data_IF_803187403857
#
_entry.id   IF_803187403857
#
_cell.length_a   1.000
_cell.length_b   1.000
_cell.length_c   1.000
_cell.angle_alpha   90.00
_cell.angle_beta   90.00
_cell.angle_gamma   90.00
#
_symmetry.space_group_name_H-M   'P 1'
#
loop_
_entity.id
_entity.type
_entity.pdbx_description
1 polymer ?
#
# COMPACT_ATOMS: atom_id res chain seq x y z
N UNK A 1 -65.65 -24.41 -2.13
CA UNK A 1 -66.54 -23.77 -2.46
C UNK A 1 -66.36 -22.82 -2.00
N UNK A 2 -65.85 -21.15 -2.35
CA UNK A 2 -66.91 -20.52 -3.53
C UNK A 2 -67.06 -19.23 -2.27
N UNK A 3 -66.64 -18.33 -1.92
CA UNK A 3 -67.29 -17.00 -2.34
C UNK A 3 -66.21 -15.55 -2.01
N UNK A 4 -66.33 -14.80 -3.25
CA UNK A 4 -65.10 -13.52 -3.15
C UNK A 4 -66.42 -12.80 -2.67
N UNK A 5 -65.79 -11.35 -2.14
CA UNK A 5 -66.34 -10.37 -1.78
C UNK A 5 -65.41 -8.77 -2.11
N UNK A 6 -65.27 -8.14 -3.26
CA UNK A 6 -64.33 -7.27 -3.74
C UNK A 6 -65.09 -5.99 -3.02
N UNK A 7 -63.72 -5.06 -2.96
CA UNK A 7 -64.13 -3.82 -3.14
C UNK A 7 -62.83 -2.88 -3.95
N UNK A 8 -63.31 -2.46 -4.73
CA UNK A 8 -62.67 -1.63 -5.54
C UNK A 8 -62.53 0.16 -5.60
N UNK A 9 -61.89 1.07 -4.91
CA UNK A 9 -62.20 2.35 -5.28
C UNK A 9 -60.94 3.05 -5.66
N UNK A 10 -60.89 3.96 -7.10
CA UNK A 10 -60.50 4.11 -8.13
C UNK A 10 -60.36 5.72 -7.74
N UNK A 11 -59.31 6.55 -8.31
CA UNK A 11 -59.19 7.72 -9.09
C UNK A 11 -59.44 9.26 -7.59
N UNK A 12 -58.86 10.17 -7.96
CA UNK A 12 -57.99 10.81 -9.46
C UNK A 12 -57.29 12.04 -9.11
N UNK A 13 -56.55 12.18 -10.18
CA UNK A 13 -55.56 13.40 -10.55
C UNK A 13 -55.50 14.94 -10.55
N UNK A 14 -54.78 15.30 -9.94
CA UNK A 14 -54.90 17.11 -9.82
C UNK A 14 -53.66 17.70 -11.01
N UNK A 15 -53.93 17.87 -12.13
CA UNK A 15 -52.63 18.66 -13.00
C UNK A 15 -53.12 20.23 -12.76
N UNK A 16 -52.21 21.10 -12.85
CA UNK A 16 -52.32 22.49 -13.67
C UNK A 16 -50.76 23.02 -12.60
N UNK A 17 -49.58 23.71 -13.19
CA UNK A 17 -49.38 24.58 -14.53
C UNK A 17 -49.60 25.88 -14.16
N UNK A 18 -48.00 26.38 -14.65
CA UNK A 18 -47.75 27.56 -14.71
C UNK A 18 -45.94 27.94 -14.84
N UNK A 19 -45.48 27.74 -16.04
CA UNK A 19 -45.23 28.16 -17.14
C UNK A 19 -44.58 30.30 -17.18
N UNK A 20 -43.71 30.62 -17.11
CA UNK A 20 -42.88 30.98 -17.79
C UNK A 20 -41.35 30.93 -18.69
N UNK A 21 -41.00 31.30 -19.47
CA UNK A 21 -39.65 31.01 -20.66
C UNK A 21 -39.03 32.61 -20.43
N UNK A 22 -37.54 31.70 -20.59
CA UNK A 22 -36.79 32.73 -21.64
C UNK A 22 -35.47 32.16 -21.53
N UNK A 23 -34.97 31.26 -22.07
CA UNK A 23 -34.29 31.89 -23.81
C UNK A 23 -32.96 32.87 -23.46
N UNK A 24 -31.53 32.50 -23.72
CA UNK A 24 -30.50 33.09 -24.57
C UNK A 24 -29.37 31.96 -24.88
N UNK A 25 -29.58 32.09 -26.11
CA UNK A 25 -28.55 31.30 -27.31
C UNK A 25 -27.15 31.77 -27.13
N UNK A 26 -26.11 30.95 -27.48
CA UNK A 26 -25.26 31.18 -28.20
C UNK A 26 -23.88 29.88 -28.20
N UNK A 27 -24.00 30.00 -30.21
CA UNK A 27 -23.29 28.91 -30.32
C UNK A 27 -22.24 29.81 -30.56
N UNK A 28 -20.63 28.41 -30.63
CA UNK A 28 -19.63 28.77 -31.22
C UNK A 28 -18.38 27.48 -31.42
N UNK A 29 -19.18 26.69 -32.47
CA UNK A 29 -17.90 26.58 -33.70
C UNK A 29 -16.45 25.97 -33.30
N UNK A 30 -16.56 24.94 -33.96
CA UNK A 30 -14.86 23.98 -33.92
C UNK A 30 -14.14 25.13 -34.95
N UNK A 31 -12.75 24.76 -34.59
CA UNK A 31 -11.91 24.72 -36.12
C UNK A 31 -11.18 23.51 -36.25
N UNK A 32 -11.56 23.34 -37.64
CA UNK A 32 -10.63 22.24 -38.40
C UNK A 32 -8.83 22.04 -37.84
N UNK A 33 -8.43 20.83 -37.74
CA UNK A 33 -7.21 20.43 -38.16
C UNK A 33 -6.45 21.16 -39.13
N UNK A 34 -4.87 20.82 -39.42
CA UNK A 34 -4.44 21.07 -41.04
C UNK A 34 -3.65 20.17 -41.17
N UNK A 35 -3.95 19.20 -42.07
CA UNK A 35 -3.17 18.18 -42.26
C UNK A 35 -1.48 18.95 -42.60
N UNK A 36 -0.49 18.09 -42.20
CA UNK A 36 0.73 18.34 -42.66
C UNK A 36 1.44 17.48 -43.27
N UNK A 37 1.61 17.30 -44.75
CA UNK A 37 2.45 16.04 -45.57
C UNK A 37 3.64 17.08 -46.13
N UNK A 38 4.38 15.80 -46.40
CA UNK A 38 5.68 15.95 -46.56
C UNK A 38 7.14 15.54 -45.78
N UNK A 39 8.46 15.34 -45.98
CA UNK A 39 8.70 14.83 -47.24
C UNK A 39 9.00 13.83 -46.78
N UNK A 40 10.14 12.64 -47.57
CA UNK A 40 11.26 11.86 -47.30
C UNK A 40 12.44 12.33 -47.42
N UNK A 41 13.70 12.34 -46.90
CA UNK A 41 14.92 13.03 -46.52
C UNK A 41 15.78 12.17 -46.77
N UNK A 42 15.98 10.88 -47.34
CA UNK A 42 17.46 10.27 -47.42
C UNK A 42 18.64 11.31 -47.63
N UNK A 43 19.44 11.20 -46.61
CA UNK A 43 20.66 11.47 -46.09
C UNK A 43 21.74 11.03 -45.34
N UNK A 44 22.62 10.69 -46.69
CA UNK A 44 23.90 9.67 -46.07
C UNK A 44 25.20 10.71 -45.72
N UNK A 45 25.36 10.15 -44.49
CA UNK A 45 26.38 10.92 -43.53
C UNK A 45 27.54 9.21 -43.84
N UNK A 46 28.83 9.84 -44.16
CA UNK A 46 29.92 8.71 -44.25
C UNK A 46 30.48 7.81 -43.16
N UNK A 47 31.39 6.90 -43.84
CA UNK A 47 32.13 6.49 -43.01
C UNK A 47 33.46 6.83 -41.83
N UNK A 48 33.38 6.55 -40.84
CA UNK A 48 34.46 6.69 -40.03
C UNK A 48 35.08 6.06 -39.84
N UNK A 49 36.48 5.06 -40.53
CA UNK A 49 37.58 4.74 -39.72
C UNK A 49 38.08 4.60 -38.20
N UNK A 50 37.95 3.10 -38.12
CA UNK A 50 39.15 2.07 -37.26
C UNK A 50 40.59 2.90 -37.70
N UNK A 51 41.64 2.77 -36.94
CA UNK A 51 41.85 1.45 -36.04
C UNK A 51 42.98 2.04 -34.62
N UNK A 52 43.72 1.48 -34.04
CA UNK A 52 43.81 -0.35 -33.59
C UNK A 52 43.62 -0.43 -32.12
N UNK A 53 43.50 -1.58 -31.96
CA UNK A 53 44.23 -2.22 -31.03
C UNK A 53 45.55 -2.26 -30.41
N UNK A 54 45.79 -2.46 -29.47
CA UNK A 54 47.16 -3.30 -28.74
C UNK A 54 46.64 -3.75 -26.98
N UNK A 55 46.84 -5.11 -27.79
CA UNK A 55 46.72 -6.03 -26.10
C UNK A 55 48.40 -6.06 -25.62
N UNK A 56 48.57 -5.93 -24.33
CA UNK A 56 49.56 -6.89 -23.93
C UNK A 56 49.21 -7.14 -21.81
N UNK A 57 49.36 -8.08 -21.49
CA UNK A 57 48.81 -8.25 -20.46
C UNK A 57 50.08 -7.74 -19.19
N UNK A 58 49.07 -7.45 -18.00
CA UNK A 58 49.78 -7.65 -16.42
C UNK A 58 49.55 -8.80 -15.79
N UNK A 59 50.15 -9.03 -15.12
CA UNK A 59 50.23 -10.49 -14.68
C UNK A 59 49.72 -9.72 -13.01
N UNK A 60 49.08 -10.66 -12.64
CA UNK A 60 48.51 -11.05 -10.96
C UNK A 60 49.54 -10.55 -9.57
N UNK A 61 48.35 -9.65 -8.83
CA UNK A 61 49.41 -10.07 -7.39
C UNK A 61 48.24 -10.01 -6.57
N UNK A 62 48.03 -11.45 -6.58
CA UNK A 62 47.29 -12.07 -5.58
C UNK A 62 48.19 -12.27 -3.97
N UNK A 63 47.95 -10.81 -2.98
CA UNK A 63 47.57 -11.38 -1.56
C UNK A 63 47.56 -10.37 -0.93
N UNK A 64 46.63 -10.91 0.10
CA UNK A 64 45.88 -10.15 1.20
C UNK A 64 44.96 -8.99 0.91
N UNK A 65 44.03 -9.14 1.11
CA UNK A 65 42.78 -8.83 1.60
C UNK A 65 42.24 -9.85 3.27
N UNK A 66 42.02 -9.47 3.82
CA UNK A 66 41.61 -10.10 4.69
C UNK A 66 39.55 -10.01 4.64
N UNK A 67 38.97 -11.07 4.18
CA UNK A 67 37.84 -10.99 3.92
C UNK A 67 37.02 -10.79 5.23
N UNK A 68 36.38 -8.75 5.28
CA UNK A 68 35.68 -8.35 6.51
C UNK A 68 34.35 -9.14 5.74
N UNK A 69 33.60 -9.58 6.53
CA UNK A 69 32.37 -10.76 6.47
C UNK A 69 31.32 -9.23 6.18
N UNK A 70 30.47 -9.39 5.39
CA UNK A 70 29.34 -8.20 5.57
C UNK A 70 28.48 -8.28 6.60
N UNK A 71 27.59 -7.51 7.40
CA UNK A 71 26.75 -7.96 8.40
C UNK A 71 25.59 -8.89 7.78
N UNK A 72 25.58 -8.67 6.57
CA UNK A 72 24.60 -9.51 5.62
C UNK A 72 24.97 -11.12 5.32
N UNK A 73 26.05 -10.55 5.39
CA UNK A 73 26.75 -12.04 5.03
C UNK A 73 26.77 -13.00 6.42
N UNK A 74 26.82 -12.28 7.30
CA UNK A 74 26.96 -12.85 9.03
C UNK A 74 25.13 -13.24 9.43
N UNK A 75 24.77 -12.43 9.14
CA UNK A 75 23.16 -12.59 9.19
C UNK A 75 22.66 -13.71 8.07
N UNK A 76 23.03 -14.03 6.82
CA UNK A 76 22.45 -14.61 5.86
C UNK A 76 23.65 -16.19 6.67
N UNK A 77 23.93 -16.37 7.26
CA UNK A 77 25.34 -17.62 8.00
C UNK A 77 24.63 -17.64 9.06
N UNK A 78 23.80 -16.88 10.02
CA UNK A 78 22.99 -17.35 11.28
C UNK A 78 21.67 -17.91 10.53
N UNK A 79 20.97 -17.33 10.21
CA UNK A 79 19.49 -17.55 9.53
C UNK A 79 19.90 -19.39 8.57
N UNK A 80 20.92 -19.59 8.21
CA UNK A 80 21.32 -20.99 7.41
C UNK A 80 21.93 -21.94 8.64
N UNK A 81 22.59 -21.61 9.60
CA UNK A 81 22.68 -22.14 10.76
C UNK A 81 21.54 -22.70 11.43
N UNK A 82 20.78 -21.69 11.81
CA UNK A 82 19.07 -22.02 12.16
C UNK A 82 18.51 -22.83 11.04
N UNK A 83 18.22 -23.03 10.38
CA UNK A 83 17.78 -23.78 9.23
C UNK A 83 18.40 -25.22 9.33
N UNK A 84 19.76 -25.39 9.94
CA UNK A 84 20.50 -26.39 9.88
C UNK A 84 20.20 -27.41 11.11
N UNK A 85 20.10 -26.71 11.98
CA UNK A 85 19.76 -27.05 13.42
C UNK A 85 18.30 -27.89 13.55
N UNK A 86 17.60 -27.57 12.50
CA UNK A 86 16.43 -27.83 12.63
C UNK A 86 16.31 -29.42 11.78
N UNK A 87 16.39 -30.11 12.84
CA UNK A 87 16.19 -31.62 11.99
C UNK A 87 14.74 -31.68 11.99
N UNK A 88 14.43 -31.67 10.42
CA UNK A 88 13.21 -31.93 9.66
C UNK A 88 12.62 -33.52 9.30
N UNK A 89 13.12 -34.41 9.41
CA UNK A 89 12.99 -35.76 9.37
C UNK A 89 12.97 -36.59 10.02
N UNK A 90 11.84 -37.20 9.76
CA UNK A 90 10.66 -37.71 8.78
C UNK A 90 9.55 -37.40 9.33
N UNK A 91 8.93 -35.24 8.99
CA UNK A 91 7.56 -35.12 9.21
C UNK A 91 7.35 -35.95 7.71
N UNK A 92 7.15 -36.92 7.37
CA UNK A 92 5.54 -37.12 5.94
C UNK A 92 4.19 -36.58 6.12
N UNK A 93 4.54 -35.07 5.79
CA UNK A 93 3.31 -34.55 5.46
C UNK A 93 2.79 -34.69 4.74
N UNK A 94 1.89 -35.98 4.61
CA UNK A 94 1.29 -36.45 3.13
C UNK A 94 0.52 -35.29 2.49
N UNK A 95 0.68 -35.23 1.30
CA UNK A 95 0.51 -34.31 0.79
C UNK A 95 -1.20 -34.11 0.19
N UNK A 96 -1.93 -32.75 1.07
CA UNK A 96 -3.30 -32.57 0.47
C UNK A 96 -3.10 -32.39 -0.80
N UNK A 97 -3.68 -33.91 -1.29
CA UNK A 97 -4.24 -33.35 -2.66
C UNK A 97 -5.48 -32.38 -2.88
N UNK A 98 -5.49 -31.83 -3.73
CA UNK A 98 -6.16 -30.57 -4.51
C UNK A 98 -7.56 -31.30 -4.26
N UNK A 99 -8.03 -30.31 -3.08
CA UNK A 99 -9.51 -30.83 -2.24
C UNK A 99 -10.23 -28.99 -2.51
N UNK A 100 -10.76 -29.10 -3.62
CA UNK A 100 -11.87 -27.77 -3.34
C UNK A 100 -12.71 -27.26 -2.94
N UNK A 101 -13.42 -29.27 -2.69
CA UNK A 101 -14.78 -29.27 -2.67
C UNK A 101 -15.12 -29.91 -1.31
N UNK A 102 -14.37 -29.82 -0.19
CA UNK A 102 -14.32 -31.03 1.17
C UNK A 102 -14.37 -29.93 2.35
N UNK A 103 -14.62 -29.05 2.59
CA UNK A 103 -14.30 -28.46 3.79
C UNK A 103 -14.84 -28.59 5.16
N UNK A 104 -15.66 -29.84 5.39
CA UNK A 104 -16.55 -30.00 6.51
C UNK A 104 -16.46 -31.64 6.64
N UNK A 105 -15.71 -32.69 6.88
CA UNK A 105 -15.55 -34.26 7.10
C UNK A 105 -15.03 -34.21 8.47
N UNK A 106 -16.16 -35.30 9.14
CA UNK A 106 -15.15 -35.83 11.04
C UNK A 106 -14.11 -36.35 10.75
N UNK A 107 -13.57 -36.91 9.67
CA UNK A 107 -12.24 -37.60 9.48
C UNK A 107 -10.73 -36.57 9.39
N UNK A 108 -10.94 -35.28 9.02
CA UNK A 108 -10.15 -34.29 8.75
C UNK A 108 -9.86 -33.47 10.25
N UNK A 109 -11.51 -33.79 11.18
CA UNK A 109 -11.19 -33.14 12.56
C UNK A 109 -9.98 -33.81 13.61
N UNK A 110 -10.31 -35.28 13.54
CA UNK A 110 -9.48 -36.35 14.23
C UNK A 110 -8.18 -36.20 13.53
N UNK A 111 -8.08 -35.77 12.63
CA UNK A 111 -6.91 -35.97 12.07
C UNK A 111 -6.20 -34.75 12.48
N UNK A 112 -6.70 -33.57 12.47
CA UNK A 112 -6.06 -31.87 12.64
C UNK A 112 -6.08 -31.69 14.24
N UNK A 113 -7.13 -32.84 15.10
CA UNK A 113 -6.42 -32.71 16.60
C UNK A 113 -5.62 -33.60 16.66
N UNK A 114 -5.34 -34.69 16.34
CA UNK A 114 -3.71 -35.03 16.83
C UNK A 114 -2.73 -34.75 15.83
N UNK A 115 -2.23 -33.75 15.34
CA UNK A 115 -1.47 -33.01 14.48
C UNK A 115 -1.28 -31.59 15.63
N UNK A 116 -2.56 -31.03 16.19
CA UNK A 116 -2.36 -30.02 17.25
C UNK A 116 -1.41 -30.59 18.25
N UNK A 117 -2.54 -31.81 18.96
CA UNK A 117 -1.87 -32.72 20.15
C UNK A 117 -0.55 -32.79 19.83
N UNK A 118 0.32 -33.38 18.75
CA UNK A 118 1.90 -33.41 18.54
C UNK A 118 2.72 -32.11 18.80
N UNK A 119 1.84 -31.28 17.95
CA UNK A 119 2.26 -29.59 18.12
C UNK A 119 2.69 -29.40 19.38
N UNK A 120 1.40 -29.56 20.29
CA UNK A 120 1.58 -28.63 21.41
C UNK A 120 2.04 -29.75 22.50
N UNK A 121 2.49 -30.84 22.42
CA UNK A 121 3.89 -31.60 23.20
C UNK A 121 5.09 -31.09 22.72
N UNK A 122 5.29 -30.53 21.42
CA UNK A 122 6.63 -30.30 21.06
C UNK A 122 6.91 -28.94 21.70
N UNK A 123 5.88 -27.93 21.57
CA UNK A 123 6.34 -26.85 22.11
C UNK A 123 6.54 -26.40 23.47
N UNK A 124 6.58 -27.36 24.52
CA UNK A 124 7.18 -27.85 25.97
C UNK A 124 8.51 -27.72 26.13
N UNK A 125 9.33 -28.24 24.46
CA UNK A 125 10.45 -28.43 24.44
C UNK A 125 11.48 -27.47 23.95
N UNK A 126 11.27 -26.13 23.33
CA UNK A 126 11.51 -25.17 22.84
C UNK A 126 11.30 -24.18 22.91
N UNK A 127 11.23 -23.07 24.05
CA UNK A 127 11.15 -22.38 24.91
C UNK A 127 12.44 -21.88 24.32
N UNK A 128 13.11 -22.07 23.33
CA UNK A 128 14.20 -20.87 22.47
C UNK A 128 13.56 -19.15 22.42
N UNK A 129 13.65 -18.65 23.05
CA UNK A 129 13.23 -17.12 23.47
C UNK A 129 14.02 -16.41 22.24
N UNK A 130 13.38 -16.75 21.18
CA UNK A 130 13.72 -15.38 20.19
C UNK A 130 13.79 -14.25 20.51
N UNK A 131 14.14 -13.39 21.29
CA UNK A 131 14.05 -12.14 21.42
C UNK A 131 13.81 -11.31 20.01
N UNK A 132 11.99 -11.61 19.62
CA UNK A 132 11.58 -10.99 18.56
C UNK A 132 10.77 -9.47 19.35
N UNK A 133 11.46 -9.32 20.43
CA UNK A 133 11.03 -7.79 21.30
C UNK A 133 11.43 -6.30 20.87
N UNK A 134 11.62 -6.64 19.36
CA UNK A 134 11.51 -4.83 19.02
C UNK A 134 10.23 -3.73 19.29
N UNK A 135 10.66 -3.19 19.97
CA UNK A 135 9.52 -2.43 20.15
C UNK A 135 9.29 -1.70 19.05
N UNK A 136 7.89 -1.53 18.24
CA UNK A 136 8.18 -0.84 16.68
C UNK A 136 8.28 0.60 17.25
N UNK A 137 8.90 1.01 16.05
CA UNK A 137 9.01 2.41 16.54
C UNK A 137 7.92 3.59 16.17
N UNK A 138 7.67 4.36 16.78
CA UNK A 138 6.57 4.90 16.52
C UNK A 138 7.32 6.25 15.13
N UNK A 139 6.10 6.17 14.39
CA UNK A 139 6.45 7.16 13.48
C UNK A 139 6.83 8.30 13.28
N UNK A 140 8.19 8.17 13.26
CA UNK A 140 9.10 9.28 13.23
C UNK A 140 8.96 10.38 12.59
N UNK A 141 9.44 11.75 12.13
CA UNK A 141 8.99 12.86 11.20
C UNK A 141 8.85 12.81 10.18
N UNK A 142 9.51 12.14 9.53
CA UNK A 142 9.86 11.31 8.26
C UNK A 142 8.06 11.18 7.55
N UNK A 143 8.09 9.84 8.44
CA UNK A 143 6.74 9.18 8.49
C UNK A 143 5.67 10.32 8.72
N UNK A 144 5.69 11.09 9.81
CA UNK A 144 4.33 11.61 9.78
C UNK A 144 4.07 12.95 8.61
N UNK A 145 5.59 13.29 8.15
CA UNK A 145 5.77 14.61 6.88
C UNK A 145 5.16 13.39 6.19
N UNK A 146 5.25 12.29 5.45
CA UNK A 146 4.33 11.89 4.46
C UNK A 146 3.15 11.26 4.91
N UNK A 147 2.58 10.81 5.68
CA UNK A 147 1.19 10.90 5.97
C UNK A 147 0.74 12.13 6.04
N UNK A 148 1.04 13.25 6.76
CA UNK A 148 0.36 14.74 6.71
C UNK A 148 0.26 15.15 4.87
N UNK A 149 1.07 14.73 4.45
CA UNK A 149 1.17 15.02 2.23
C UNK A 149 0.49 14.03 1.93
N UNK A 150 0.02 13.14 2.12
CA UNK A 150 -0.75 11.94 1.71
C UNK A 150 -2.26 12.21 1.93
N UNK A 151 -2.53 12.83 2.66
CA UNK A 151 -4.05 13.07 3.48
C UNK A 151 -4.72 14.28 2.15
N UNK A 152 -3.67 15.02 1.64
CA UNK A 152 -4.23 15.76 0.47
C UNK A 152 -4.08 14.71 -1.04
N UNK A 153 -3.29 13.94 -1.21
CA UNK A 153 -3.70 13.14 -2.09
C UNK A 153 -5.06 12.80 -2.46
N UNK A 154 -5.01 12.43 -3.77
CA UNK A 154 -6.83 11.71 -3.79
C UNK A 154 -6.08 10.49 -3.81
N UNK A 155 -7.21 9.26 -3.64
CA UNK A 155 -7.25 8.09 -3.19
C UNK A 155 -6.35 7.32 -4.41
N UNK A 156 -6.91 8.08 -5.40
CA UNK A 156 -6.48 7.09 -6.76
C UNK A 156 -4.94 7.38 -7.36
N UNK A 157 -4.06 8.54 -5.72
CA UNK A 157 -2.90 8.70 -6.01
C UNK A 157 -1.96 8.27 -4.93
N UNK A 158 -2.59 7.50 -3.68
CA UNK A 158 -2.04 7.00 -2.75
C UNK A 158 -0.76 6.35 -2.76
N UNK A 159 0.07 6.04 -1.74
CA UNK A 159 0.77 4.80 -1.47
C UNK A 159 0.43 4.29 0.11
N UNK A 160 -0.19 3.69 0.17
CA UNK A 160 -0.54 3.08 0.91
C UNK A 160 0.37 1.83 1.69
N UNK A 161 0.99 2.13 3.03
CA UNK A 161 1.59 1.19 3.40
C UNK A 161 0.40 0.38 4.27
N UNK A 162 0.72 -1.01 4.28
CA UNK A 162 0.13 -2.31 4.23
C UNK A 162 0.32 -3.44 5.47
N UNK A 163 -0.04 -4.23 5.94
CA UNK A 163 0.07 -5.34 6.57
C UNK A 163 -0.33 -6.47 6.15
N UNK A 164 0.08 -7.77 5.25
CA UNK A 164 -0.79 -8.63 5.34
C UNK A 164 -1.14 -9.31 6.34
N UNK A 165 -2.01 -10.09 6.69
CA UNK A 165 -2.48 -10.81 7.97
C UNK A 165 -2.09 -9.65 8.86
N UNK A 166 -2.57 -8.63 9.21
CA UNK A 166 -1.74 -7.63 9.99
C UNK A 166 -2.43 -8.09 12.09
N UNK A 167 -3.22 -9.20 11.97
CA UNK A 167 -3.84 -9.24 13.45
C UNK A 167 -2.71 -10.81 13.94
N UNK A 168 -1.77 -11.39 12.88
CA UNK A 168 -1.40 -12.93 12.98
C UNK A 168 0.08 -12.45 13.67
N UNK A 169 -0.04 -12.29 14.88
CA UNK A 169 1.60 -11.53 15.55
C UNK A 169 2.15 -12.26 16.60
N UNK A 170 1.17 -13.22 16.95
CA UNK A 170 1.11 -14.70 17.84
C UNK A 170 1.14 -16.01 17.12
N UNK A 171 1.92 -17.05 17.74
CA UNK A 171 1.97 -18.46 17.33
C UNK A 171 3.30 -18.60 16.52
N UNK A 172 3.27 -19.75 16.38
CA UNK A 172 4.44 -20.57 15.10
C UNK A 172 4.26 -20.20 13.75
N UNK A 173 3.20 -19.72 13.10
CA UNK A 173 2.73 -19.19 12.03
C UNK A 173 2.57 -17.75 11.87
N UNK A 174 3.33 -17.13 12.86
CA UNK A 174 3.11 -15.45 12.50
C UNK A 174 3.29 -14.50 11.56
N UNK A 175 2.51 -14.03 10.65
CA UNK A 175 2.86 -13.11 9.62
C UNK A 175 3.64 -11.78 10.49
N UNK A 176 3.35 -11.54 11.52
CA UNK A 176 3.98 -9.74 12.06
C UNK A 176 4.74 -10.53 13.38
N UNK A 177 5.75 -9.23 13.52
CA UNK A 177 5.95 -9.45 14.90
C UNK A 177 5.67 -8.25 15.46
N UNK A 178 4.94 -7.16 15.26
CA UNK A 178 4.05 -6.36 15.88
C UNK A 178 3.08 -6.24 15.57
N UNK A 179 2.23 -6.31 17.24
CA UNK A 179 0.75 -6.24 17.39
C UNK A 179 -0.05 -5.08 16.25
N UNK A 180 -1.22 -5.10 16.44
CA UNK A 180 -1.80 -4.53 15.32
C UNK A 180 -1.23 -2.72 16.12
N UNK A 181 -1.81 -2.18 16.79
CA UNK A 181 -1.22 -0.70 17.79
C UNK A 181 -0.18 -0.58 17.26
N UNK A 182 0.75 -1.58 17.29
CA UNK A 182 2.46 -0.75 16.80
C UNK A 182 2.17 -0.78 15.61
N UNK A 183 1.36 -1.86 14.78
CA UNK A 183 1.60 -1.45 13.24
C UNK A 183 1.06 -0.15 12.75
N UNK A 184 0.20 -0.04 13.38
CA UNK A 184 -0.68 1.67 12.93
C UNK A 184 0.20 2.68 13.60
N UNK A 185 1.21 2.48 14.55
CA UNK A 185 1.84 3.50 15.54
C UNK A 185 2.95 3.25 14.65
N UNK A 186 3.45 2.52 13.74
CA UNK A 186 4.59 2.45 13.14
C UNK A 186 4.21 2.96 11.23
N UNK A 187 2.94 4.29 11.15
CA UNK A 187 2.64 4.30 9.86
C UNK A 187 1.76 3.13 8.91
N UNK A 188 1.33 2.30 9.76
CA UNK A 188 0.82 1.13 8.79
C UNK A 188 -0.84 1.33 8.74
N UNK A 189 -1.49 1.60 7.26
CA UNK A 189 -2.77 2.55 7.13
C UNK A 189 -3.97 1.48 6.57
N UNK A 190 -3.40 0.12 6.04
CA UNK A 190 -4.47 -0.93 5.21
C UNK A 190 -4.17 -1.71 6.31
N UNK A 191 -5.05 -2.67 6.78
CA UNK A 191 -4.61 -4.03 7.73
C UNK A 191 -5.41 -4.82 7.09
N UNK A 192 -5.16 -6.01 6.32
CA UNK A 192 -5.75 -7.44 6.15
C UNK A 192 -5.98 -8.21 6.96
N UNK A 193 -6.72 -8.81 7.26
CA UNK A 193 -7.60 -9.65 8.11
C UNK A 193 -8.62 -10.86 7.63
N UNK A 194 -7.93 -12.18 7.62
CA UNK A 194 -8.78 -13.12 6.92
C UNK A 194 -9.74 -13.50 8.14
N UNK A 195 -10.88 -13.51 7.85
CA UNK A 195 -12.37 -13.68 8.20
C UNK A 195 -12.62 -15.33 8.23
N UNK A 196 -13.20 -15.99 9.25
CA UNK A 196 -13.52 -17.80 9.54
C UNK A 196 -14.33 -17.37 10.29
N UNK A 197 -15.21 -18.54 10.12
CA UNK A 197 -16.28 -19.26 10.83
C UNK A 197 -15.65 -20.35 12.13
N UNK A 198 -15.55 -19.51 13.47
CA UNK A 198 -15.59 -20.93 14.08
C UNK A 198 -16.13 -22.37 13.81
N UNK A 199 -15.52 -23.41 14.15
CA UNK A 199 -16.45 -24.57 13.79
C UNK A 199 -17.11 -25.14 14.30
N UNK A 200 -17.72 -24.40 15.77
CA UNK A 200 -18.50 -25.43 16.08
C UNK A 200 -19.69 -23.99 16.66
N UNK A 201 -19.36 -22.31 16.19
CA UNK A 201 -20.33 -21.37 16.29
C UNK A 201 -20.19 -20.62 15.30
N UNK A 202 -21.34 -20.05 15.34
CA UNK A 202 -21.88 -18.51 14.70
C UNK A 202 -20.22 -17.73 14.74
N UNK A 203 -19.58 -17.50 15.44
CA UNK A 203 -18.53 -16.36 15.57
C UNK A 203 -17.55 -16.28 14.91
N UNK A 204 -17.52 -15.41 14.28
CA UNK A 204 -16.31 -15.01 13.20
C UNK A 204 -14.89 -14.36 14.43
N UNK A 205 -14.04 -15.03 13.21
CA UNK A 205 -12.75 -15.27 13.86
C UNK A 205 -11.74 -14.85 12.97
N UNK A 206 -10.43 -13.92 13.29
CA UNK A 206 -9.62 -13.99 12.38
C UNK A 206 -8.41 -15.01 12.49
N UNK A 207 -8.29 -15.73 11.57
CA UNK A 207 -7.13 -16.89 11.31
C UNK A 207 -6.51 -16.93 10.44
N UNK A 208 -4.92 -16.99 9.95
CA UNK A 208 -3.99 -17.66 9.24
C UNK A 208 -4.43 -19.03 8.82
N UNK A 209 -4.95 -18.61 7.13
CA UNK A 209 -5.11 -20.04 6.45
C UNK A 209 -6.81 -20.46 5.43
N UNK A 210 -6.64 -21.47 5.04
CA UNK A 210 -7.74 -21.57 3.93
C UNK A 210 -8.64 -22.05 4.45
N UNK A 211 -8.94 -22.35 5.78
CA UNK A 211 -10.13 -22.90 6.30
C UNK A 211 -10.31 -22.57 7.88
N UNK A 212 -11.74 -22.87 8.11
CA UNK A 212 -11.95 -22.97 9.81
C UNK A 212 -11.36 -24.07 10.48
N UNK A 213 -10.91 -24.91 10.03
CA UNK A 213 -9.81 -25.98 10.29
C UNK A 213 -8.46 -25.66 10.61
N UNK A 214 -7.89 -24.48 9.91
CA UNK A 214 -6.55 -23.94 9.71
C UNK A 214 -6.55 -23.09 11.00
N UNK A 215 -7.49 -21.88 11.84
CA UNK A 215 -7.83 -21.70 12.88
C UNK A 215 -7.96 -22.85 14.11
N UNK A 216 -8.23 -23.97 14.16
CA UNK A 216 -7.43 -24.57 15.01
C UNK A 216 -5.75 -25.08 15.27
N UNK A 217 -5.08 -24.90 14.38
CA UNK A 217 -3.95 -25.18 13.87
C UNK A 217 -3.09 -24.57 14.02
N UNK A 218 -3.78 -22.84 14.55
CA UNK A 218 -2.63 -22.21 15.07
C UNK A 218 -3.74 -21.20 15.98
N UNK A 219 -3.86 -22.02 17.18
CA UNK A 219 -5.05 -21.29 18.32
C UNK A 219 -4.49 -20.10 18.97
N UNK A 220 -3.03 -20.06 18.69
CA UNK A 220 -2.06 -19.09 19.32
C UNK A 220 -2.78 -17.82 18.41
N UNK A 221 -2.10 -17.89 17.32
CA UNK A 221 -2.70 -16.36 16.00
C UNK A 221 -4.30 -16.31 15.83
N UNK A 222 -5.07 -17.53 16.12
CA UNK A 222 -6.32 -16.91 15.84
C UNK A 222 -6.65 -16.03 17.15
N UNK A 223 -7.45 -14.73 16.60
CA UNK A 223 -8.36 -13.73 17.16
C UNK A 223 -9.70 -13.39 17.04
N UNK A 224 -10.52 -12.85 18.25
CA UNK A 224 -11.99 -12.88 18.25
C UNK A 224 -11.70 -11.47 17.20
N UNK A 225 -12.68 -11.79 16.49
CA UNK A 225 -13.08 -10.16 14.92
C UNK A 225 -13.49 -9.00 16.01
N UNK A 226 -14.57 -9.11 16.61
CA UNK A 226 -15.38 -8.06 17.56
C UNK A 226 -13.97 -7.41 18.15
N UNK A 227 -12.84 -7.79 19.05
CA UNK A 227 -12.12 -7.41 19.41
C UNK A 227 -10.92 -7.25 18.99
N UNK A 228 -10.58 -7.25 17.97
CA UNK A 228 -9.73 -6.70 16.63
C UNK A 228 -10.29 -5.25 16.04
N UNK A 229 -11.61 -5.40 15.78
CA UNK A 229 -12.75 -3.87 15.79
C UNK A 229 -12.50 -2.87 16.32
N UNK A 230 -12.44 -3.19 17.92
CA UNK A 230 -12.29 -2.73 19.51
C UNK A 230 -10.82 -2.10 19.67
N UNK A 231 -9.57 -2.48 18.90
CA UNK A 231 -8.89 -2.02 19.18
C UNK A 231 -8.58 -1.48 18.07
N UNK A 232 -8.98 -1.45 17.01
CA UNK A 232 -8.52 -0.17 15.56
C UNK A 232 -9.78 1.20 15.97
N UNK A 233 -10.93 0.42 16.36
CA UNK A 233 -11.43 1.89 17.31
C UNK A 233 -10.94 2.77 17.85
N UNK A 234 -10.15 1.74 18.99
CA UNK A 234 -9.71 2.12 20.51
C UNK A 234 -8.38 3.48 19.73
N UNK A 235 -7.76 2.79 18.70
CA UNK A 235 -6.68 3.60 18.42
C UNK A 235 -7.04 4.83 17.29
N UNK A 236 -8.10 4.63 16.66
CA UNK A 236 -9.08 5.39 15.72
C UNK A 236 -9.67 6.63 16.35
N UNK A 237 -9.93 6.17 17.55
CA UNK A 237 -10.31 7.45 18.60
C UNK A 237 -9.00 8.26 19.08
N UNK A 238 -7.91 8.09 18.92
CA UNK A 238 -6.69 8.66 19.71
C UNK A 238 -6.13 8.91 18.39
N UNK A 239 -6.56 8.91 17.03
CA UNK A 239 -5.71 9.25 16.36
C UNK A 239 -6.93 9.89 15.52
N UNK A 240 -7.84 11.17 15.67
CA UNK A 240 -8.92 11.48 14.86
C UNK A 240 -8.71 12.30 13.42
N UNK A 241 -7.31 12.40 12.86
CA UNK A 241 -6.82 13.02 11.95
C UNK A 241 -6.70 11.90 10.74
N UNK A 242 -6.50 10.47 11.40
CA UNK A 242 -6.07 9.36 10.04
C UNK A 242 -7.26 8.76 9.58
N UNK A 243 -6.96 7.96 8.95
CA UNK A 243 -7.93 7.01 7.79
C UNK A 243 -7.38 5.88 7.54
N UNK A 244 -7.76 4.96 8.17
CA UNK A 244 -7.70 3.25 7.67
C UNK A 244 -8.54 2.54 6.88
N UNK A 245 -7.75 1.58 6.31
CA UNK A 245 -8.48 0.46 5.44
C UNK A 245 -8.45 -0.48 5.89
N UNK A 246 -9.65 -1.47 6.69
CA UNK A 246 -9.60 -2.67 6.58
C UNK A 246 -9.66 -3.63 5.44
N UNK A 247 -9.19 -4.36 5.10
CA UNK A 247 -9.00 -5.41 3.69
C UNK A 247 -9.65 -6.31 4.49
N UNK A 248 -10.49 -7.16 4.12
CA UNK A 248 -11.30 -8.43 4.36
C UNK A 248 -11.32 -9.71 3.64
N UNK A 249 -10.00 -10.59 3.81
CA UNK A 249 -10.39 -11.84 3.42
C UNK A 249 -11.34 -12.19 3.33
N UNK A 250 -12.56 -12.85 3.13
CA UNK A 250 -13.70 -13.05 3.40
C UNK A 250 -14.16 -14.54 3.04
N UNK A 251 -14.08 -15.22 4.29
CA UNK A 251 -14.48 -16.94 4.14
C UNK A 251 -15.93 -17.06 5.20
N UNK A 252 -16.41 -15.61 5.53
CA UNK A 252 -17.58 -16.11 6.16
C UNK A 252 -18.65 -15.89 5.22
N UNK A 253 -19.92 -16.92 5.18
CA UNK A 253 -21.02 -17.38 4.16
C UNK A 253 -22.13 -16.30 4.92
N UNK A 254 -22.12 -15.96 6.09
CA UNK A 254 -22.98 -14.80 6.75
C UNK A 254 -22.56 -13.68 6.67
N UNK A 255 -22.87 -13.09 5.76
CA UNK A 255 -22.99 -11.21 6.39
C UNK A 255 -23.50 -10.82 6.90
N UNK A 256 -24.47 -10.73 7.33
CA UNK A 256 -24.60 -10.28 8.85
C UNK A 256 -23.86 -10.61 9.97
N UNK A 257 -22.94 -11.39 10.01
CA UNK A 257 -22.41 -11.88 11.00
C UNK A 257 -20.87 -11.26 10.75
N UNK A 258 -20.25 -10.49 9.52
CA UNK A 258 -19.48 -9.66 9.33
C UNK A 258 -19.92 -8.28 9.56
N UNK A 259 -21.27 -8.06 9.03
CA UNK A 259 -21.55 -6.42 8.77
C UNK A 259 -21.64 -5.43 10.55
N UNK A 260 -22.42 -6.75 11.32
CA UNK A 260 -23.30 -5.93 12.29
C UNK A 260 -21.94 -5.95 13.13
N UNK A 261 -21.21 -6.60 13.57
CA UNK A 261 -19.83 -6.20 14.31
C UNK A 261 -19.33 -4.79 14.10
N UNK A 262 -19.05 -4.37 12.61
CA UNK A 262 -18.21 -3.39 12.46
C UNK A 262 -19.49 -2.28 12.58
N UNK A 263 -21.00 -2.36 12.29
CA UNK A 263 -21.66 -0.82 12.36
C UNK A 263 -22.01 -0.74 13.45
N UNK A 264 -21.68 -2.07 14.20
CA UNK A 264 -22.02 -1.17 15.80
C UNK A 264 -20.35 -1.01 16.42
N UNK A 265 -19.45 -1.22 15.93
CA UNK A 265 -18.03 -0.85 16.56
C UNK A 265 -17.55 1.09 16.31
N UNK A 266 -17.87 0.76 14.56
CA UNK A 266 -17.09 2.07 14.15
C UNK A 266 -18.18 3.35 13.71
N UNK A 267 -19.65 2.75 13.79
CA UNK A 267 -21.07 3.44 13.87
C UNK A 267 -20.91 4.86 12.31
N UNK A 268 -20.64 5.96 12.74
CA UNK A 268 -20.74 7.32 11.89
C UNK A 268 -19.09 7.30 11.44
N UNK A 269 -18.43 6.66 11.75
CA UNK A 269 -16.88 6.67 11.44
C UNK A 269 -16.85 6.01 10.18
N UNK A 270 -17.91 5.18 9.91
CA UNK A 270 -17.36 4.65 8.51
C UNK A 270 -17.71 5.18 7.25
N UNK A 271 -16.83 5.07 6.21
CA UNK A 271 -17.04 6.16 4.64
C UNK A 271 -17.71 4.84 4.34
N UNK A 272 -18.58 4.37 4.02
CA UNK A 272 -19.74 3.09 3.29
C UNK A 272 -19.52 3.58 1.85
N UNK A 273 -19.53 2.22 0.92
CA UNK A 273 -19.32 2.26 -0.07
C UNK A 273 -20.64 3.05 -1.16
N UNK A 274 -21.86 3.12 0.04
CA UNK A 274 -23.15 3.55 -0.47
C UNK A 274 -23.17 5.51 -0.16
N UNK A 275 -21.90 5.98 0.33
CA UNK A 275 -21.54 7.17 0.30
C UNK A 275 -20.96 7.60 -0.82
N UNK A 276 -20.13 6.91 -1.27
CA UNK A 276 -19.40 7.50 -2.44
C UNK A 276 -20.05 8.18 -3.49
N UNK A 277 -19.47 9.34 -3.78
CA UNK A 277 -20.00 10.22 -5.19
C UNK A 277 -19.19 9.77 -6.07
N UNK A 278 -19.89 9.99 -7.45
CA UNK A 278 -18.84 10.28 -8.50
C UNK A 278 -17.80 10.64 -8.69
N UNK A 279 -16.57 10.11 -9.05
CA UNK A 279 -15.41 10.48 -8.77
C UNK A 279 -14.90 10.57 -7.92
N UNK A 280 -15.53 9.34 -6.93
CA UNK A 280 -14.85 9.35 -5.78
C UNK A 280 -12.97 9.12 -5.30
N UNK A 281 -12.68 8.75 -6.55
CA UNK A 281 -11.33 8.21 -6.40
C UNK A 281 -10.48 9.54 -6.47
N UNK A 282 -10.86 10.81 -6.53
CA UNK A 282 -10.28 12.18 -6.58
C UNK A 282 -10.27 12.97 -5.43
N UNK A 283 -11.40 12.09 -4.45
CA UNK A 283 -11.77 12.36 -2.59
C UNK A 283 -10.13 12.36 -2.04
N UNK A 284 -9.67 12.97 -1.27
CA UNK A 284 -8.63 12.78 -0.50
C UNK A 284 -8.99 12.47 1.04
N UNK A 285 -8.24 11.56 1.76
CA UNK A 285 -8.41 10.93 2.98
C UNK A 285 -8.69 12.29 3.75
N UNK A 286 -8.02 13.93 3.65
CA UNK A 286 -8.53 14.86 4.56
C UNK A 286 -9.79 14.99 4.19
N UNK A 287 -10.50 15.21 2.96
CA UNK A 287 -12.03 15.51 2.72
C UNK A 287 -12.49 14.41 3.58
N UNK A 288 -12.62 13.18 3.24
CA UNK A 288 -13.27 11.94 4.28
C UNK A 288 -13.59 12.31 5.84
N UNK A 289 -12.29 12.53 6.31
CA UNK A 289 -12.33 12.93 7.45
C UNK A 289 -12.50 14.56 7.97
N UNK A 290 -12.91 15.08 7.49
CA UNK A 290 -13.17 16.38 7.34
C UNK A 290 -14.70 16.33 7.58
N UNK A 291 -15.38 14.89 7.27
CA UNK A 291 -17.43 14.83 7.62
C UNK A 291 -17.12 13.36 8.21
N UNK A 292 -16.13 13.29 9.47
CA UNK A 292 -16.04 12.57 10.28
C UNK A 292 -15.83 11.47 10.24
N UNK A 293 -15.47 10.57 8.49
CA UNK A 293 -15.40 9.29 8.64
C UNK A 293 -13.89 9.23 8.33
N UNK A 294 -13.37 7.83 9.29
CA UNK A 294 -11.99 7.15 9.47
C UNK A 294 -12.09 6.02 9.48
N UNK A 295 -13.16 5.44 8.67
CA UNK A 295 -12.59 3.82 8.16
C UNK A 295 -12.96 3.77 7.14
N UNK A 296 -12.48 2.90 5.86
CA UNK A 296 -13.24 2.47 5.07
C UNK A 296 -12.94 0.50 5.40
N UNK A 297 -13.83 -0.04 4.75
CA UNK A 297 -14.35 -1.44 5.33
C UNK A 297 -14.03 -2.10 3.71
N UNK A 298 -13.06 -2.97 3.10
CA UNK A 298 -13.28 -3.65 1.82
C UNK A 298 -13.25 -5.11 2.16
N UNK A 299 -13.50 -5.74 0.93
CA UNK A 299 -13.60 -7.38 0.75
C UNK A 299 -13.21 -8.02 -0.28
N UNK A 300 -12.50 -9.12 -0.40
CA UNK A 300 -12.05 -9.94 -1.16
C UNK A 300 -11.85 -11.14 -0.80
N UNK A 301 -11.55 -11.94 -1.88
CA UNK A 301 -11.48 -13.72 -1.67
C UNK A 301 -12.46 -14.13 -2.07
N UNK A 302 -13.21 -15.11 -2.17
CA UNK A 302 -14.33 -16.27 -2.76
C UNK A 302 -15.76 -15.67 -2.62
N UNK A 303 -15.94 -15.20 -1.19
CA UNK A 303 -17.04 -14.60 -0.26
C UNK A 303 -17.20 -13.18 -0.67
N UNK A 304 -17.54 -12.83 -1.62
CA UNK A 304 -17.85 -11.19 -1.86
C UNK A 304 -19.28 -10.68 -1.21
N UNK A 305 -19.54 -9.67 -0.23
CA UNK A 305 -20.75 -9.12 0.17
C UNK A 305 -21.20 -7.86 -1.16
N UNK A 306 -22.52 -8.30 -1.51
CA UNK A 306 -23.16 -7.13 -2.39
C UNK A 306 -23.67 -6.19 -1.18
N UNK A 307 -22.92 -4.97 -1.17
CA UNK A 307 -23.37 -4.54 -0.24
C UNK A 307 -23.44 -2.47 -0.24
N UNK A 308 -23.61 -2.28 0.83
CA UNK A 308 -23.84 -0.68 0.40
C UNK A 308 -23.05 -0.32 1.86
N UNK A 309 -22.12 -1.62 2.42
CA UNK A 309 -21.73 -0.94 3.81
C UNK A 309 -20.12 -1.27 3.40
N UNK A 310 -19.67 -2.03 3.11
CA UNK A 310 -18.24 -2.76 2.24
C UNK A 310 -18.02 -2.52 1.23
N UNK A 311 -17.00 -1.70 0.55
CA UNK A 311 -15.95 -1.81 -0.83
C UNK A 311 -15.81 -2.94 -0.96
N UNK A 312 -16.07 -3.15 -2.72
CA UNK A 312 -14.80 -4.65 -3.28
C UNK A 312 -13.80 -3.77 -3.47
N UNK A 313 -12.55 -4.66 -2.70
CA UNK A 313 -11.55 -4.58 -3.08
C UNK A 313 -10.61 -3.85 -4.32
N UNK A 314 -11.30 -4.40 -5.08
CA UNK A 314 -10.92 -3.77 -6.45
C UNK A 314 -10.86 -3.04 -6.95
N UNK A 315 -12.43 -2.03 -6.27
CA UNK A 315 -11.95 -0.73 -6.28
C UNK A 315 -10.57 0.27 -6.13
N UNK A 316 -10.26 -0.45 -5.41
CA UNK A 316 -9.49 0.29 -4.48
C UNK A 316 -8.11 0.10 -4.71
N UNK A 317 -7.52 -1.38 -4.99
CA UNK A 317 -6.39 -1.56 -5.80
C UNK A 317 -6.49 -3.40 -6.25
N UNK A 318 -5.33 -4.03 -6.93
CA UNK A 318 -5.29 -5.02 -7.21
C UNK A 318 -4.99 -5.80 -5.71
N UNK A 319 -5.08 -7.23 -5.60
CA UNK A 319 -4.40 -7.74 -4.45
C UNK A 319 -3.79 -9.21 -5.34
N UNK A 320 -2.42 -8.48 -5.65
CA UNK A 320 -1.21 -9.07 -6.34
C UNK A 320 0.04 -9.69 -5.68
N UNK A 321 0.42 -11.00 -5.89
CA UNK A 321 1.50 -11.81 -5.51
C UNK A 321 2.55 -11.05 -5.99
N UNK A 322 3.29 -10.13 -4.89
CA UNK A 322 5.02 -9.67 -5.45
C UNK A 322 5.51 -10.67 -6.67
N UNK A 323 5.38 -11.63 -7.07
CA UNK A 323 6.13 -12.82 -8.02
C UNK A 323 5.17 -12.13 -9.15
N UNK A 324 6.36 -12.58 -10.13
CA UNK A 324 6.37 -11.76 -11.22
C UNK A 324 6.28 -10.12 -12.06
N UNK A 325 6.29 -9.30 -10.80
CA UNK A 325 6.93 -7.54 -10.77
C UNK A 325 7.95 -8.08 -11.38
N UNK A 326 8.44 -7.14 -11.95
CA UNK A 326 9.94 -6.59 -12.54
C UNK A 326 10.19 -4.71 -12.50
N UNK A 327 11.70 -4.44 -12.63
CA UNK A 327 11.65 -3.70 -12.30
C UNK A 327 11.26 -2.30 -13.80
N UNK A 328 11.27 -3.10 -14.82
CA UNK A 328 10.31 -2.10 -15.98
C UNK A 328 9.10 -1.98 -15.61
N UNK A 329 8.56 -2.12 -14.68
CA UNK A 329 7.27 -1.55 -14.29
C UNK A 329 6.10 -2.80 -14.70
N UNK A 330 6.01 -3.90 -14.95
CA UNK A 330 5.73 -5.13 -15.46
C UNK A 330 4.95 -6.16 -14.68
N UNK A 331 3.83 -6.72 -14.84
CA UNK A 331 3.54 -7.64 -13.89
C UNK A 331 3.17 -8.43 -15.04
N UNK A 332 4.14 -9.35 -14.66
CA UNK A 332 3.84 -11.20 -15.59
C UNK A 332 3.74 -10.27 -17.88
N UNK A 333 4.40 -9.52 -17.20
CA UNK A 333 5.13 -8.66 -18.98
C UNK A 333 3.86 -7.91 -19.45
N UNK A 334 3.02 -7.07 -18.17
CA UNK A 334 2.05 -6.11 -18.49
C UNK A 334 2.53 -5.24 -17.69
N UNK A 335 2.46 -4.01 -18.45
CA UNK A 335 2.50 -2.58 -17.79
C UNK A 335 1.57 -2.48 -16.54
N UNK A 336 1.79 -1.49 -15.89
CA UNK A 336 1.35 -1.25 -14.77
C UNK A 336 0.09 0.20 -15.17
N UNK A 337 0.88 0.64 -15.82
CA UNK A 337 -0.01 1.98 -16.12
C UNK A 337 -0.26 2.76 -15.20
N UNK A 338 -1.80 3.16 -15.22
CA UNK A 338 -2.26 3.81 -14.29
C UNK A 338 -3.23 3.27 -13.64
N UNK A 339 -3.02 1.98 -13.61
CA UNK A 339 -4.03 1.13 -12.79
C UNK A 339 -3.34 1.40 -11.16
N UNK A 340 -4.49 0.67 -10.82
CA UNK A 340 -4.15 0.92 -8.65
C UNK A 340 -4.08 -1.04 -8.70
N UNK A 341 -2.35 -0.79 -8.72
CA UNK A 341 -1.92 -2.12 -8.25
C UNK A 341 -1.45 -1.95 -6.79
N UNK A 342 -1.76 -2.98 -6.16
CA UNK A 342 -1.38 -3.48 -4.88
C UNK A 342 -0.90 -4.76 -4.26
N UNK A 343 0.33 -4.89 -4.15
CA UNK A 343 1.16 -6.07 -3.82
C UNK A 343 1.05 -6.54 -2.55
N UNK A 344 1.59 -8.06 -2.40
CA UNK A 344 1.68 -8.55 -1.01
C UNK A 344 2.55 -9.98 -1.17
N UNK A 345 3.83 -9.33 -0.25
CA UNK A 345 4.42 -10.61 -0.07
C UNK A 345 3.82 -12.01 1.11
N UNK A 346 4.53 -12.72 1.01
CA UNK A 346 3.81 -13.94 1.63
C UNK A 346 5.05 -14.89 1.92
N UNK A 347 6.15 -14.34 3.32
CA UNK A 347 7.07 -14.95 3.86
C UNK A 347 6.56 -16.22 5.01
N UNK A 348 5.45 -16.76 4.98
CA UNK A 348 5.02 -18.04 5.48
C UNK A 348 4.46 -19.08 4.33
N UNK A 349 4.15 -19.45 3.03
CA UNK A 349 3.82 -19.92 2.24
C UNK A 349 5.11 -20.05 1.49
N UNK A 350 5.64 -18.92 0.95
CA UNK A 350 6.24 -18.21 -0.24
C UNK A 350 5.31 -18.40 -1.63
N UNK A 351 4.12 -18.44 -1.44
CA UNK A 351 3.39 -18.39 -2.22
C UNK A 351 3.86 -16.76 -3.21
N UNK A 352 4.50 -15.65 -2.67
CA UNK A 352 5.21 -14.43 -3.31
C UNK A 352 6.92 -14.43 -2.78
N UNK A 353 7.45 -13.51 -3.45
CA UNK A 353 8.97 -12.95 -3.23
C UNK A 353 8.79 -12.33 -1.91
N UNK A 354 9.66 -12.56 -1.05
CA UNK A 354 9.70 -11.00 0.22
C UNK A 354 9.97 -9.54 -0.32
N UNK A 355 9.25 -9.06 0.09
CA UNK A 355 9.36 -7.79 0.52
C UNK A 355 10.92 -7.37 1.12
N UNK A 356 11.71 -6.67 0.50
CA UNK A 356 13.05 -6.08 1.15
C UNK A 356 13.35 -4.97 1.19
N UNK A 357 14.45 -4.34 1.76
CA UNK A 357 14.87 -2.93 1.84
C UNK A 357 15.13 -2.85 0.47
N UNK A 358 15.71 -3.48 -0.54
CA UNK A 358 15.95 -3.24 -1.95
C UNK A 358 15.17 -3.37 -2.63
N UNK A 359 13.92 -3.90 -2.63
CA UNK A 359 12.36 -4.36 -3.62
C UNK A 359 11.82 -2.87 -3.02
N UNK A 360 11.31 -2.31 -2.10
CA UNK A 360 10.22 -1.70 -1.72
C UNK A 360 10.51 -0.69 -2.42
N UNK A 361 11.46 0.05 -2.84
CA UNK A 361 11.71 1.22 -3.52
C UNK A 361 11.63 1.05 -5.41
N UNK A 362 11.58 -0.14 -5.79
CA UNK A 362 11.27 -0.58 -6.70
C UNK A 362 9.78 0.09 -7.39
N UNK A 363 9.33 -1.23 -6.46
CA UNK A 363 7.39 -1.09 -6.20
C UNK A 363 7.43 0.28 -5.93
N UNK A 364 7.44 1.28 -5.22
CA UNK A 364 7.36 2.79 -5.50
C UNK A 364 7.46 3.60 -6.50
N UNK A 365 8.29 3.41 -7.09
CA UNK A 365 9.03 3.78 -8.36
C UNK A 365 8.40 3.55 -9.71
N UNK A 366 7.59 2.52 -9.20
CA UNK A 366 6.31 2.19 -10.26
C UNK A 366 5.42 2.43 -9.99
N UNK A 367 5.23 3.16 -9.17
CA UNK A 367 3.76 3.63 -8.38
C UNK A 367 2.53 2.34 -7.70
N UNK A 368 3.22 1.28 -7.39
CA UNK A 368 2.22 0.86 -6.65
C UNK A 368 1.74 2.00 -5.24
N UNK A 369 1.08 1.32 -5.73
CA UNK A 369 -0.54 1.61 -4.43
C UNK A 369 -0.90 1.07 -3.16
N UNK A 370 -0.37 0.18 -3.26
CA UNK A 370 -0.67 -1.00 -1.71
C UNK A 370 0.78 -1.51 -1.63
N UNK A 371 1.12 -1.39 -0.68
CA UNK A 371 2.53 -2.39 -0.23
C UNK A 371 2.29 -3.31 1.20
N UNK A 372 1.78 -4.32 0.90
CA UNK A 372 1.17 -5.62 2.28
C UNK A 372 2.03 -5.87 2.36
N UNK A 373 2.80 -5.73 3.69
CA UNK A 373 4.07 -6.41 4.38
C UNK A 373 4.07 -7.36 5.53
N UNK A 374 4.74 -8.55 5.12
CA UNK A 374 4.55 -9.12 6.41
C UNK A 374 5.95 -9.29 6.59
N UNK A 375 5.86 -9.74 8.05
CA UNK A 375 7.07 -9.30 9.28
C UNK A 375 7.61 -7.91 9.30
N UNK A 376 7.15 -6.82 9.23
CA UNK A 376 6.97 -5.68 9.46
C UNK A 376 8.65 -5.18 10.37
N UNK A 377 9.75 -4.47 9.55
CA UNK A 377 10.81 -4.04 10.88
C UNK A 377 11.10 -2.84 10.47
N UNK A 378 11.68 -1.87 11.23
CA UNK A 378 11.85 -0.74 11.19
C UNK A 378 12.93 -0.46 9.77
N UNK A 379 13.76 -1.60 9.28
CA UNK A 379 14.77 -1.13 8.20
C UNK A 379 13.57 -1.38 6.91
N UNK A 380 12.57 -2.01 6.68
CA UNK A 380 11.32 -2.09 5.43
C UNK A 380 10.42 -0.91 5.61
N UNK A 381 10.49 -0.10 6.90
CA UNK A 381 9.67 1.18 6.76
C UNK A 381 10.73 2.53 6.29
N UNK A 382 11.93 2.14 7.04
CA UNK A 382 13.26 3.03 6.19
C UNK A 382 13.41 3.31 4.97
N UNK A 383 12.91 1.85 3.90
CA UNK A 383 13.21 1.44 2.76
C UNK A 383 11.78 2.43 2.01
N UNK A 384 10.46 2.78 2.26
CA UNK A 384 9.78 3.33 1.50
C UNK A 384 9.63 5.22 2.00
N UNK A 385 10.80 5.55 2.64
CA UNK A 385 10.50 7.22 3.09
C UNK A 385 11.39 7.75 2.01
N UNK A 386 10.65 8.76 1.61
CA UNK A 386 11.13 9.65 0.25
C UNK A 386 11.21 11.19 1.03
N UNK A 387 10.78 11.31 2.04
CA UNK A 387 10.85 13.02 3.05
C UNK A 387 12.09 13.09 3.62
N UNK A 388 12.23 13.44 4.75
CA UNK A 388 14.11 13.64 5.40
C UNK A 388 14.68 12.53 5.12
N UNK A 389 15.94 12.97 4.80
CA UNK A 389 16.92 11.67 5.45
C UNK A 389 17.17 11.83 6.66
N UNK A 390 16.97 12.42 7.25
CA UNK A 390 17.81 12.30 9.07
C UNK A 390 16.69 13.72 9.34
N UNK A 391 16.54 13.30 10.83
CA UNK A 391 15.73 14.12 11.85
C UNK A 391 16.47 16.06 11.75
N UNK A 392 15.60 16.56 10.90
CA UNK A 392 15.82 17.83 10.69
C UNK A 392 15.70 19.03 11.91
N UNK A 393 17.12 20.03 11.66
CA UNK A 393 16.46 20.99 12.77
C UNK A 393 15.92 21.65 12.48
N UNK A 394 14.85 21.94 13.64
CA UNK A 394 13.80 23.15 13.55
C UNK A 394 13.91 24.12 12.84
N UNK A 395 13.11 24.64 11.70
CA UNK A 395 12.39 25.53 10.63
C UNK A 395 13.91 25.24 9.43
N UNK A 396 14.14 24.59 9.23
CA UNK A 396 14.96 23.66 7.94
C UNK A 396 13.58 23.94 6.41
N UNK A 397 14.07 24.48 5.61
CA UNK A 397 13.74 24.48 4.20
C UNK A 397 14.21 22.73 3.56
N UNK A 398 13.36 22.35 2.97
CA UNK A 398 13.37 21.21 2.21
C UNK A 398 14.21 21.36 0.79
N UNK A 399 15.34 20.48 0.24
CA UNK A 399 15.93 20.47 -0.96
C UNK A 399 15.76 19.10 -1.70
N UNK A 400 15.77 19.20 -2.83
CA UNK A 400 16.04 17.96 -3.45
C UNK A 400 17.58 18.01 -3.72
N UNK A 401 18.12 16.62 -4.34
CA UNK A 401 19.16 16.23 -4.62
C UNK A 401 18.87 15.04 -5.73
N UNK A 402 20.35 15.04 -6.57
CA UNK A 402 20.61 14.11 -7.34
C UNK A 402 21.05 12.99 -6.66
N UNK A 403 21.89 13.23 -5.82
CA UNK A 403 22.43 12.35 -5.23
C UNK A 403 22.08 11.26 -4.05
N UNK A 404 20.47 12.19 -3.56
CA UNK A 404 19.86 11.48 -2.83
C UNK A 404 18.64 11.52 -3.00
N UNK A 405 17.59 10.20 -2.84
CA UNK A 405 16.12 9.99 -3.66
C UNK A 405 15.44 10.50 -2.15
N UNK A 406 15.73 11.10 -0.72
CA UNK A 406 15.45 11.95 0.21
C UNK A 406 15.68 13.05 0.01
N UNK A 407 14.54 14.52 0.54
CA UNK A 407 14.95 15.37 0.74
C UNK A 407 15.96 15.71 2.22
N UNK A 408 16.62 17.17 1.64
CA UNK A 408 17.59 17.21 2.67
C UNK A 408 17.04 18.50 3.11
N UNK A 409 17.20 18.61 4.67
CA UNK A 409 17.34 20.05 5.40
C UNK A 409 18.46 21.30 4.75
N UNK A 410 17.79 22.29 5.00
CA UNK A 410 19.09 23.27 4.47
C UNK A 410 18.35 24.16 4.74
N UNK A 411 19.35 25.83 5.28
CA UNK A 411 19.34 27.06 5.34
C UNK A 411 18.04 27.46 4.50
N UNK A 412 16.97 27.96 4.55
CA UNK A 412 16.44 28.95 4.08
C UNK A 412 16.58 29.93 2.96
N UNK A 413 17.62 30.85 3.46
CA UNK A 413 18.47 31.21 2.93
C UNK A 413 19.48 31.16 1.85
N UNK A 414 20.11 29.79 1.62
CA UNK A 414 20.21 29.53 0.40
C UNK A 414 19.52 29.58 -0.89
N UNK A 415 20.60 30.36 -1.84
CA UNK A 415 20.20 30.54 -3.30
C UNK A 415 20.04 29.32 -4.26
N UNK A 416 18.78 29.03 -4.43
CA UNK A 416 18.82 27.79 -5.23
C UNK A 416 17.81 27.65 -6.45
N UNK A 417 17.81 27.50 -7.16
CA UNK A 417 16.18 26.96 -8.17
C UNK A 417 15.50 26.46 -7.53
N UNK A 418 13.92 26.33 -8.22
CA UNK A 418 13.25 25.71 -7.25
C UNK A 418 12.42 25.05 -8.74
N UNK A 419 11.80 23.85 -8.31
CA UNK A 419 10.89 22.93 -8.32
C UNK A 419 9.48 23.06 -8.14
N UNK A 420 8.93 23.18 -9.09
CA UNK A 420 7.89 23.53 -9.35
C UNK A 420 6.76 22.36 -10.01
N UNK A 421 5.77 22.41 -9.56
CA UNK A 421 4.79 21.59 -10.18
C UNK A 421 3.76 22.13 -11.19
N UNK A 422 3.95 21.50 -11.86
CA UNK A 422 2.51 22.37 -13.13
C UNK A 422 1.47 21.39 -13.76
N UNK A 423 0.21 21.75 -14.78
CA UNK A 423 -0.53 20.95 -14.75
C UNK A 423 0.30 19.70 -15.84
N UNK A 424 1.43 19.97 -16.21
CA UNK A 424 2.36 18.86 -17.17
C UNK A 424 3.14 18.06 -16.62
N UNK A 425 3.11 18.69 -15.00
CA UNK A 425 4.11 17.96 -14.34
C UNK A 425 5.37 18.71 -13.68
N UNK A 426 6.36 17.94 -13.14
CA UNK A 426 7.46 19.24 -12.42
C UNK A 426 8.32 19.26 -13.60
N UNK A 427 9.00 20.24 -12.89
CA UNK A 427 9.58 21.67 -13.86
C UNK A 427 10.97 22.51 -12.91
N UNK A 428 11.68 22.86 -13.30
CA UNK A 428 13.01 23.51 -12.64
C UNK A 428 13.02 24.78 -13.26
N UNK A 429 12.70 25.71 -12.49
CA UNK A 429 12.80 26.97 -12.57
C UNK A 429 14.15 27.50 -12.79
N UNK A 430 13.90 28.38 -14.37
CA UNK A 430 15.27 28.72 -14.62
C UNK A 430 16.26 29.79 -13.72
N UNK A 431 14.97 30.73 -13.02
CA UNK A 431 15.87 31.86 -12.01
C UNK A 431 15.92 30.49 -10.35
N UNK A 432 17.14 31.24 -9.61
CA UNK A 432 17.09 31.32 -8.73
C UNK A 432 16.93 31.57 -7.61
N UNK A 433 16.57 31.52 -6.21
CA UNK A 433 16.40 32.33 -4.95
C UNK A 433 16.60 32.01 -3.76
N UNK A 434 15.76 32.87 -2.40
CA UNK A 434 15.80 31.88 -0.89
C UNK A 434 14.50 31.40 -1.18
N UNK A 435 14.40 29.73 -0.33
CA UNK A 435 12.69 29.29 -0.43
C UNK A 435 11.78 30.32 -0.29
N UNK A 436 11.65 31.21 0.34
CA UNK A 436 10.56 32.11 0.37
C UNK A 436 9.86 32.51 -1.00
N UNK A 437 11.15 32.59 -1.88
CA UNK A 437 10.68 33.05 -3.03
C UNK A 437 9.95 32.22 -4.26
N UNK A 438 9.91 31.09 -3.77
CA UNK A 438 9.18 29.54 -4.85
C UNK A 438 7.94 29.87 -5.14
N UNK A 439 6.85 30.53 -4.88
CA UNK A 439 5.68 30.46 -4.80
C UNK A 439 5.45 31.45 -6.32
N UNK A 440 6.46 32.71 -5.85
CA UNK A 440 6.82 34.10 -6.85
C UNK A 440 7.14 33.28 -8.23
N UNK A 441 8.41 32.61 -7.67
CA UNK A 441 8.69 32.06 -9.10
C UNK A 441 8.50 31.44 -10.06
N UNK A 442 7.84 30.15 -9.30
CA UNK A 442 7.20 29.18 -10.10
C UNK A 442 5.84 30.00 -11.28
N UNK A 443 4.90 30.94 -10.24
CA UNK A 443 3.52 31.01 -11.31
C UNK A 443 4.75 32.19 -12.59
N UNK A 444 5.49 33.01 -11.94
CA UNK A 444 6.33 34.00 -13.13
C UNK A 444 6.43 32.91 -14.29
N UNK A 445 7.43 31.72 -13.88
CA UNK A 445 7.34 31.28 -14.98
C UNK A 445 6.98 30.25 -16.07
N UNK A 446 5.98 30.00 -14.77
CA UNK A 446 5.44 28.58 -15.56
C UNK A 446 4.13 28.91 -15.49
N UNK A 447 3.20 29.66 -15.27
CA UNK A 447 1.57 30.34 -15.12
C UNK A 447 1.19 30.66 -14.01
N UNK A 448 0.00 30.82 -13.93
CA UNK A 448 -0.99 30.90 -12.82
C UNK A 448 -0.80 29.60 -11.94
N UNK A 449 -1.65 28.15 -13.07
CA UNK A 449 -1.85 26.83 -12.46
C UNK A 449 -0.04 26.40 -11.71
N UNK A 450 0.43 27.05 -11.79
CA UNK A 450 2.14 25.84 -10.99
C UNK A 450 2.16 26.60 -9.74
N UNK A 451 2.85 25.81 -9.02
CA UNK A 451 2.73 25.94 -7.34
C UNK A 451 4.32 25.59 -7.51
N UNK A 452 4.57 26.11 -5.80
CA UNK A 452 5.62 25.45 -5.31
C UNK A 452 5.65 24.92 -4.27
N UNK A 453 5.39 23.51 -4.31
CA UNK A 453 4.55 22.42 -3.65
C UNK A 453 5.61 21.24 -3.30
N UNK A 454 5.52 20.49 -2.39
CA UNK A 454 6.01 19.68 -2.05
C UNK A 454 5.73 17.92 -2.70
N UNK A 455 6.34 17.01 -2.93
CA UNK A 455 6.04 15.94 -3.47
C UNK A 455 4.99 14.99 -2.81
N UNK A 456 4.33 14.46 -2.97
CA UNK A 456 3.15 14.07 -1.43
C UNK A 456 3.36 12.47 -1.60
N UNK A 457 3.67 11.94 -2.54
CA UNK A 457 3.92 10.36 -2.66
C UNK A 457 5.71 10.04 -3.46
N UNK A 458 6.47 8.88 -3.16
CA UNK A 458 7.73 8.48 -3.37
C UNK A 458 7.52 8.24 -4.45
N UNK A 459 6.17 8.05 -5.89
CA UNK A 459 6.56 7.78 -7.07
C UNK A 459 6.52 9.73 -7.26
N UNK A 460 5.89 10.73 -6.72
CA UNK A 460 5.87 11.80 -7.23
C UNK A 460 7.01 13.11 -7.03
N UNK A 461 8.04 12.23 -5.60
CA UNK A 461 9.36 12.69 -5.63
C UNK A 461 10.74 12.57 -6.49
N UNK A 462 10.51 10.68 -6.94
CA UNK A 462 11.13 10.70 -8.13
C UNK A 462 11.03 11.52 -9.52
N UNK A 463 9.54 12.07 -9.69
CA UNK A 463 9.46 12.71 -10.58
C UNK A 463 10.02 14.10 -10.50
N UNK A 464 9.70 15.23 -9.57
CA UNK A 464 10.28 15.88 -8.76
C UNK A 464 11.54 16.09 -8.94
N UNK A 465 12.56 14.97 -8.30
CA UNK A 465 14.28 14.74 -8.86
C UNK A 465 14.59 14.55 -10.29
N UNK A 466 13.61 13.92 -11.03
CA UNK A 466 14.22 13.34 -12.71
C UNK A 466 14.06 14.45 -13.72
N UNK A 467 13.43 16.28 -12.84
CA UNK A 467 13.60 17.45 -13.23
C UNK A 467 15.33 18.05 -13.20
N UNK A 468 15.92 16.99 -12.52
CA UNK A 468 17.13 18.10 -11.55
C UNK A 468 18.02 17.67 -12.79
N UNK A 469 19.07 18.83 -13.13
CA UNK A 469 20.60 18.31 -14.06
C UNK A 469 21.20 17.78 -12.73
N UNK A 470 22.06 17.05 -13.52
CA UNK A 470 23.16 15.93 -12.55
C UNK A 470 23.84 16.98 -11.69
N UNK A 471 24.32 16.77 -10.42
CA UNK A 471 24.49 17.74 -9.38
C UNK A 471 24.74 18.54 -8.75
N UNK A 472 23.17 18.78 -9.16
CA UNK A 472 22.32 20.42 -8.73
C UNK A 472 21.81 19.49 -7.67
N UNK A 473 21.24 20.88 -7.12
CA UNK A 473 20.09 21.15 -5.94
C UNK A 473 19.17 22.25 -6.12
N UNK A 474 18.30 21.92 -5.59
CA UNK A 474 16.88 22.24 -5.84
C UNK A 474 16.26 22.78 -4.87
N UNK A 475 15.17 24.11 -4.13
CA UNK A 475 14.58 23.93 -3.76
C UNK A 475 12.53 23.25 -3.90
N UNK A 476 12.32 22.62 -2.74
CA UNK A 476 10.93 21.82 -3.36
C UNK A 476 10.05 22.43 -1.88
N UNK A 477 8.59 22.37 -2.44
CA UNK A 477 7.60 23.51 -1.28
C UNK A 477 7.47 22.89 -0.16
N UNK A 478 8.51 22.22 1.16
CA UNK A 478 8.59 22.31 1.97
C UNK A 478 9.00 22.80 3.23
N UNK A 479 8.84 23.17 4.06
CA UNK A 479 9.34 23.91 5.45
C UNK A 479 8.83 23.67 6.70
N UNK A 480 9.67 22.86 7.29
CA UNK A 480 9.53 22.52 8.90
C UNK A 480 8.69 23.46 9.83
#
# INVERSE_FOLDING_TARGET
MKADIYFVVKMKRLRLFFLFAMVFSASCQHPSAPLVVSSLGVGRVPAQTRPPSSEKPLQTDSEKAALLQSPADELAAENQAELRSLDLSPLEILPLEDQASNQDRPANLAQALAQVKALSAQVELESVSVQASGVAPSCGLDCQTELALAQHLPLSQQQWLGAHNAYNSKGIFKNQSWTLSQQLDAGVRVLELDLHRRLLSSKVRVCHGAGAYDCLLNPFGARDYQQILTEVKTWSDQHPDQLLILELENHVKNQKSVEEPILNTFHNLLYRAAERKAGWQQETPAQIIARGKRVIVADFGELRFDGQLIWDQKELSSNTPTKGFSADCTVKGQLMGTAAWGFYDDKTFKKANPLTVASIPQFLRCDARYLKIDRLTPELLAARHFSWESASPEQACAQLSQKSERWQAQRCEKVMRFVCQTPRGWKLSMHSGFWASGPQICTQEFGEDSAFEPPRSYFQNLQAQAVLPVETNAWVGYRQ
#
